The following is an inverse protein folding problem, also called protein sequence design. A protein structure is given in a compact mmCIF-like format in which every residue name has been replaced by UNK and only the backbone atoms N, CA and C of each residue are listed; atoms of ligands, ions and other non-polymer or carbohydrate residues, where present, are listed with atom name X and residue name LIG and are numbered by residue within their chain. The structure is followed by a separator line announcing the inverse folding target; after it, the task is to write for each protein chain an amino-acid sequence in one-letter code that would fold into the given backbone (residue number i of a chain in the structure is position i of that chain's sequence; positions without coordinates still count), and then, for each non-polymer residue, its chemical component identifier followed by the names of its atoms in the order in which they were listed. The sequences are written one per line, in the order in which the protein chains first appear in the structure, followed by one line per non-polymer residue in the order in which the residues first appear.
data_IF_640449742455
#
_entry.id   IF_640449742455
#
_cell.length_a   1.000
_cell.length_b   1.000
_cell.length_c   1.000
_cell.angle_alpha   90.00
_cell.angle_beta   90.00
_cell.angle_gamma   90.00
#
_symmetry.space_group_name_H-M   'P 1'
#
loop_
_entity.id
_entity.type
_entity.pdbx_description
1 polymer ?
#
# COMPACT_ATOMS: atom_id res chain seq x y z
N UNK A 1 -11.25 24.96 -24.63
CA UNK A 1 -10.93 23.90 -25.54
C UNK A 1 -9.74 23.50 -23.97
N UNK A 2 -10.51 22.60 -23.76
CA UNK A 2 -9.30 22.27 -22.18
C UNK A 2 -7.96 21.70 -22.72
N UNK A 3 -6.80 22.74 -21.97
CA UNK A 3 -5.77 22.19 -22.23
C UNK A 3 -5.59 21.47 -21.04
N UNK A 4 -5.08 20.31 -21.45
CA UNK A 4 -4.40 19.51 -20.74
C UNK A 4 -2.72 20.19 -20.19
N UNK A 5 -2.30 20.51 -19.18
CA UNK A 5 -1.48 20.46 -18.64
C UNK A 5 0.02 19.80 -18.33
N UNK A 6 0.94 19.78 -18.84
CA UNK A 6 2.14 18.25 -18.27
C UNK A 6 2.40 19.00 -16.28
N UNK A 7 1.88 17.91 -15.77
CA UNK A 7 2.48 18.12 -14.35
C UNK A 7 3.66 17.24 -13.97
N UNK A 8 4.80 18.01 -13.47
CA UNK A 8 5.39 16.74 -12.61
C UNK A 8 5.32 17.01 -11.51
N UNK A 9 5.91 16.00 -10.54
CA UNK A 9 5.67 15.81 -9.49
C UNK A 9 7.13 15.07 -8.73
N UNK A 10 7.56 16.21 -8.08
CA UNK A 10 9.49 15.37 -7.52
C UNK A 10 9.31 15.71 -6.35
N UNK A 11 10.22 14.57 -5.80
CA UNK A 11 10.17 15.10 -4.36
C UNK A 11 12.37 15.38 -4.65
N UNK A 12 12.39 17.18 -3.62
CA UNK A 12 13.92 17.34 -3.45
C UNK A 12 14.47 16.73 -3.04
N UNK A 13 16.10 16.29 -3.64
CA UNK A 13 17.38 15.92 -3.22
C UNK A 13 18.37 16.89 -3.52
N UNK A 14 19.62 16.80 -3.47
CA UNK A 14 20.60 17.66 -3.62
C UNK A 14 21.22 17.06 -5.17
N UNK A 15 20.55 16.68 -5.77
CA UNK A 15 21.07 16.22 -7.01
C UNK A 15 20.15 17.02 -8.14
N UNK A 16 20.27 18.53 -7.92
CA UNK A 16 19.80 19.80 -8.77
C UNK A 16 19.41 18.60 -10.17
N UNK A 17 20.22 18.42 -10.89
CA UNK A 17 20.11 18.23 -12.60
C UNK A 17 18.54 17.03 -12.82
N UNK A 18 18.96 16.36 -11.60
CA UNK A 18 17.70 15.18 -12.01
C UNK A 18 16.38 16.58 -11.72
N UNK A 19 15.84 17.26 -11.55
CA UNK A 19 14.79 17.80 -11.27
C UNK A 19 14.94 18.82 -12.17
N UNK A 20 15.67 19.45 -12.61
CA UNK A 20 15.62 20.73 -13.69
C UNK A 20 15.86 20.43 -15.03
N UNK A 21 16.89 19.29 -15.17
CA UNK A 21 16.48 18.85 -17.06
C UNK A 21 15.35 18.37 -17.28
N UNK A 22 14.94 17.50 -16.43
CA UNK A 22 13.64 16.52 -16.93
C UNK A 22 12.28 17.52 -16.89
N UNK A 23 12.19 18.53 -16.20
CA UNK A 23 11.28 19.83 -16.22
C UNK A 23 10.96 20.39 -17.34
N UNK A 24 12.65 20.72 -18.08
CA UNK A 24 12.74 21.56 -19.44
C UNK A 24 12.36 20.34 -20.37
N UNK A 25 13.27 19.25 -20.44
CA UNK A 25 12.94 18.76 -21.72
C UNK A 25 11.74 17.85 -22.03
N UNK A 26 10.83 17.42 -20.65
CA UNK A 26 9.32 16.86 -21.11
C UNK A 26 8.77 17.63 -21.11
N UNK A 27 8.87 19.60 -20.95
CA UNK A 27 8.43 20.53 -21.08
C UNK A 27 7.51 20.77 -20.07
N UNK A 28 7.49 20.16 -19.19
CA UNK A 28 6.47 20.53 -17.80
C UNK A 28 5.88 21.84 -18.07
N UNK A 29 4.40 22.16 -17.61
CA UNK A 29 3.90 23.55 -17.56
C UNK A 29 4.09 23.69 -15.91
N UNK A 30 3.91 23.16 -15.13
CA UNK A 30 3.69 22.77 -13.70
C UNK A 30 4.48 22.01 -12.65
N UNK A 31 5.48 22.57 -11.81
CA UNK A 31 6.02 21.56 -11.07
C UNK A 31 5.72 21.50 -9.78
N UNK A 32 5.43 20.41 -9.55
CA UNK A 32 5.05 19.99 -7.54
C UNK A 32 6.25 19.90 -7.07
N UNK A 33 6.83 20.76 -6.53
CA UNK A 33 8.52 20.17 -5.94
C UNK A 33 7.95 19.88 -4.23
N UNK A 34 8.10 18.55 -3.46
CA UNK A 34 8.07 18.29 -2.43
C UNK A 34 9.62 18.17 -1.98
N UNK A 35 9.39 19.11 -1.04
CA UNK A 35 10.59 19.64 -0.28
C UNK A 35 10.84 19.74 1.19
N UNK A 36 11.86 19.48 2.24
CA UNK A 36 11.87 19.02 3.28
C UNK A 36 11.60 21.07 3.93
N UNK A 37 11.27 21.73 4.64
CA UNK A 37 11.49 22.64 5.44
C UNK A 37 12.50 23.39 4.89
N UNK A 38 12.46 24.83 4.41
CA UNK A 38 13.28 26.12 4.17
C UNK A 38 14.70 25.57 5.06
N UNK A 39 14.50 25.39 6.14
CA UNK A 39 15.66 25.74 7.14
C UNK A 39 16.48 24.74 6.59
N UNK A 40 16.43 23.54 6.38
CA UNK A 40 17.35 22.54 5.83
C UNK A 40 17.44 22.24 4.28
N UNK A 41 17.23 23.52 3.33
CA UNK A 41 17.87 23.60 2.41
C UNK A 41 19.22 24.02 1.94
N UNK A 42 19.99 23.64 1.34
CA UNK A 42 20.97 23.95 1.17
C UNK A 42 20.92 25.60 0.39
N UNK A 43 21.66 25.98 -0.01
CA UNK A 43 21.76 27.28 -0.83
C UNK A 43 21.67 27.14 -2.18
N UNK A 44 22.57 26.13 -2.89
CA UNK A 44 22.04 25.90 -4.15
C UNK A 44 20.64 25.22 -4.36
N UNK A 45 20.04 24.39 -3.25
CA UNK A 45 18.84 24.01 -3.59
C UNK A 45 17.76 25.76 -3.32
N UNK A 46 18.18 26.38 -2.75
CA UNK A 46 17.29 27.52 -2.69
C UNK A 46 17.13 28.42 -4.00
N UNK A 47 18.28 28.71 -4.20
CA UNK A 47 18.52 29.25 -5.60
C UNK A 47 17.80 28.41 -6.94
N UNK A 48 17.93 27.24 -7.22
CA UNK A 48 17.17 26.44 -7.96
C UNK A 48 15.75 26.57 -8.43
N UNK A 49 15.20 26.99 -6.88
CA UNK A 49 13.86 26.67 -7.00
C UNK A 49 13.32 28.30 -7.22
N UNK A 50 13.79 29.03 -6.77
CA UNK A 50 14.08 30.91 -7.15
C UNK A 50 14.21 30.55 -8.86
N UNK A 51 15.09 30.10 -9.38
CA UNK A 51 15.70 29.62 -10.70
C UNK A 51 14.38 29.03 -11.77
N UNK A 52 13.68 28.27 -11.06
CA UNK A 52 12.72 27.51 -11.74
C UNK A 52 11.10 28.88 -11.75
N UNK A 53 11.04 29.08 -10.27
CA UNK A 53 9.83 30.46 -10.20
C UNK A 53 10.03 31.42 -10.96
N UNK A 54 11.34 32.24 -11.33
CA UNK A 54 11.57 33.37 -12.14
C UNK A 54 10.85 32.97 -13.47
N UNK A 55 10.56 31.41 -14.03
CA UNK A 55 10.47 31.27 -15.45
C UNK A 55 8.76 31.62 -15.91
N UNK A 56 8.58 32.34 -16.57
CA UNK A 56 7.57 32.40 -17.51
C UNK A 56 6.59 31.66 -17.53
N UNK A 57 6.96 30.91 -17.89
CA UNK A 57 6.44 29.25 -18.53
C UNK A 57 5.85 28.15 -18.05
N UNK A 58 6.44 28.45 -16.37
CA UNK A 58 6.61 27.34 -15.31
C UNK A 58 6.02 27.96 -14.55
N UNK A 59 4.86 27.23 -13.70
CA UNK A 59 4.37 27.15 -12.70
C UNK A 59 4.76 25.80 -11.47
N UNK A 60 5.45 26.65 -10.11
CA UNK A 60 6.09 26.43 -9.41
C UNK A 60 5.36 26.18 -8.07
N UNK A 61 4.99 24.94 -7.71
CA UNK A 61 4.24 24.64 -5.92
C UNK A 61 5.32 23.67 -5.52
N UNK A 62 5.52 24.59 -4.24
CA UNK A 62 6.32 23.90 -3.33
C UNK A 62 5.64 23.45 -2.01
N UNK A 63 5.74 22.24 -1.82
CA UNK A 63 5.17 21.95 -0.54
C UNK A 63 5.97 20.89 0.78
N UNK A 64 6.21 21.08 1.59
CA UNK A 64 7.04 20.93 2.80
C UNK A 64 6.46 19.68 3.04
N UNK A 65 7.97 18.72 3.22
CA UNK A 65 7.02 17.15 3.59
C UNK A 65 8.26 16.94 4.54
N UNK A 66 8.13 15.54 5.23
CA UNK A 66 9.11 15.13 5.90
C UNK A 66 9.11 13.53 4.90
N UNK A 67 10.63 14.02 3.50
CA UNK A 67 10.56 13.30 2.90
C UNK A 67 11.62 11.90 3.60
N UNK A 68 12.20 11.77 4.73
CA UNK A 68 12.28 10.51 5.02
C UNK A 68 11.39 9.41 5.69
N UNK A 69 10.11 10.12 5.95
CA UNK A 69 8.59 9.44 6.46
C UNK A 69 7.92 8.98 5.12
N UNK A 70 8.56 7.51 5.40
CA UNK A 70 7.31 6.69 3.64
C UNK A 70 6.32 7.01 3.50
N UNK A 71 5.35 7.21 4.14
CA UNK A 71 3.79 7.38 4.68
C UNK A 71 3.77 9.12 4.04
N UNK A 72 4.16 9.83 4.90
CA UNK A 72 4.01 11.53 4.68
C UNK A 72 4.22 11.98 3.25
N UNK A 73 5.50 10.89 2.77
CA UNK A 73 6.17 10.98 1.16
C UNK A 73 4.77 10.93 0.45
N UNK A 74 4.44 9.44 0.76
CA UNK A 74 3.69 8.83 -0.14
C UNK A 74 2.05 9.63 -0.35
N UNK A 75 1.76 10.22 0.52
CA UNK A 75 0.55 10.69 1.23
C UNK A 75 0.47 12.19 0.27
N UNK A 76 2.17 12.75 0.23
CA UNK A 76 2.01 13.98 -0.48
C UNK A 76 1.88 14.04 -2.08
N UNK A 77 2.95 12.92 -2.37
CA UNK A 77 2.72 12.52 -3.57
C UNK A 77 0.66 12.67 -4.69
N UNK A 78 0.80 11.76 -3.75
CA UNK A 78 -0.83 11.26 -4.18
C UNK A 78 -1.61 12.90 -3.90
N UNK A 79 -1.63 13.57 -2.91
CA UNK A 79 -2.66 14.52 -3.16
C UNK A 79 -1.85 15.51 -4.05
N UNK A 80 -0.38 15.57 -4.71
CA UNK A 80 0.20 16.07 -5.35
C UNK A 80 -0.81 15.55 -6.79
N UNK A 81 -0.96 14.70 -7.26
CA UNK A 81 -1.44 14.14 -8.30
C UNK A 81 -3.07 14.45 -8.06
N UNK A 82 -3.52 14.12 -7.10
CA UNK A 82 -5.38 14.36 -7.38
C UNK A 82 -5.56 15.93 -7.28
N UNK A 83 -4.53 16.86 -7.20
CA UNK A 83 -4.91 18.35 -7.12
C UNK A 83 -5.15 18.63 -8.71
N UNK A 84 -4.71 17.36 -9.56
CA UNK A 84 -4.25 17.69 -11.14
C UNK A 84 -5.21 16.64 -11.74
N UNK A 85 -6.75 16.97 -11.74
CA UNK A 85 -7.61 15.65 -12.17
C UNK A 85 -7.63 16.04 -13.39
N UNK A 86 -7.50 15.23 -14.59
CA UNK A 86 -7.47 15.73 -15.93
C UNK A 86 -6.41 16.09 -16.75
N UNK A 87 -4.95 16.46 -16.28
CA UNK A 87 -3.78 16.60 -16.59
C UNK A 87 -3.07 15.79 -17.03
N UNK A 88 -1.86 15.63 -17.63
CA UNK A 88 -0.91 14.85 -17.83
C UNK A 88 0.31 14.76 -17.03
N UNK A 89 -0.14 13.87 -15.45
CA UNK A 89 1.29 13.65 -14.38
C UNK A 89 2.05 12.91 -14.55
N UNK A 90 3.01 13.21 -14.20
CA UNK A 90 4.33 12.60 -14.80
C UNK A 90 5.24 12.70 -12.93
N UNK A 91 5.63 11.32 -12.44
CA UNK A 91 5.73 11.15 -11.27
C UNK A 91 7.92 11.32 -11.41
N UNK A 92 8.26 12.30 -10.77
CA UNK A 92 9.87 11.60 -10.57
C UNK A 92 10.21 11.50 -9.70
N UNK A 93 10.45 9.41 -9.83
CA UNK A 93 10.98 8.78 -9.06
C UNK A 93 12.47 8.72 -8.89
N UNK A 94 13.17 9.66 -9.54
CA UNK A 94 14.85 9.59 -9.38
C UNK A 94 15.14 10.98 -8.60
N UNK A 95 14.01 11.62 -8.02
CA UNK A 95 14.25 12.87 -7.26
C UNK A 95 13.88 12.44 -5.58
N UNK A 96 14.53 13.34 -4.79
CA UNK A 96 14.15 13.03 -3.03
C UNK A 96 14.92 11.70 -2.19
N UNK A 97 15.88 11.22 -3.22
CA UNK A 97 16.24 9.87 -1.89
C UNK A 97 15.40 8.31 -2.38
N UNK A 98 15.88 7.46 -2.00
CA UNK A 98 15.82 6.24 -2.09
C UNK A 98 14.25 5.97 -1.63
N UNK A 99 13.57 6.49 -0.20
CA UNK A 99 12.32 6.68 0.46
C UNK A 99 11.79 7.25 0.06
N UNK A 100 11.87 8.21 -1.09
CA UNK A 100 10.97 9.26 -1.75
C UNK A 100 10.62 9.14 -3.57
N UNK A 101 11.81 8.20 -4.08
CA UNK A 101 11.43 7.33 -4.96
C UNK A 101 10.30 6.30 -5.29
N UNK A 102 10.82 5.61 -4.14
CA UNK A 102 9.66 4.64 -3.65
C UNK A 102 8.19 5.00 -3.53
N UNK A 103 7.79 5.80 -2.95
CA UNK A 103 7.13 6.46 -2.21
C UNK A 103 6.06 7.37 -3.56
N UNK A 104 6.85 7.83 -4.19
CA UNK A 104 6.43 8.13 -5.70
C UNK A 104 5.85 7.41 -7.01
N UNK A 105 6.94 6.03 -6.78
CA UNK A 105 6.58 5.18 -7.51
C UNK A 105 4.98 4.42 -6.88
N UNK A 106 4.82 4.11 -5.99
CA UNK A 106 3.52 3.89 -5.07
C UNK A 106 2.90 4.34 -5.42
N UNK A 107 2.86 6.01 -5.14
CA UNK A 107 1.66 6.75 -5.77
C UNK A 107 1.38 6.87 -7.25
N UNK A 108 2.58 7.21 -8.02
CA UNK A 108 2.12 6.83 -9.29
C UNK A 108 1.15 5.64 -9.80
N UNK A 109 1.76 4.60 -8.82
CA UNK A 109 0.48 3.33 -9.75
C UNK A 109 -0.49 3.40 -9.14
N UNK A 110 -1.09 3.89 -7.92
CA UNK A 110 -2.41 3.64 -7.04
C UNK A 110 -3.21 5.12 -7.79
N UNK A 111 -2.47 6.60 -8.71
CA UNK A 111 -3.16 7.31 -9.02
C UNK A 111 -3.56 7.55 -10.95
N UNK A 112 -2.77 6.21 -11.49
CA UNK A 112 -2.15 5.89 -12.81
C UNK A 112 -1.44 7.25 -13.45
N UNK A 113 -0.73 7.61 -12.10
CA UNK A 113 -0.12 9.01 -12.94
C UNK A 113 1.47 8.47 -13.51
N UNK A 114 2.13 9.06 -14.64
CA UNK A 114 3.67 8.51 -14.98
C UNK A 114 4.61 8.63 -14.31
N UNK A 115 5.02 7.43 -13.66
CA UNK A 115 6.18 7.43 -13.23
C UNK A 115 7.30 7.56 -14.22
N UNK A 116 8.94 8.47 -13.91
CA UNK A 116 9.56 8.72 -14.73
C UNK A 116 11.12 8.38 -13.91
N UNK A 117 12.39 7.45 -14.48
CA UNK A 117 13.57 7.66 -13.73
C UNK A 117 14.49 8.62 -14.34
N UNK A 118 15.27 9.41 -13.83
CA UNK A 118 16.09 10.15 -14.70
C UNK A 118 17.55 8.95 -14.65
N UNK A 119 18.40 8.32 -15.65
CA UNK A 119 19.91 8.06 -15.32
C UNK A 119 21.02 8.82 -15.51
N UNK A 120 21.81 8.18 -14.59
CA UNK A 120 22.97 8.84 -14.47
C UNK A 120 23.95 8.38 -15.36
N UNK A 121 24.52 8.67 -16.65
CA UNK A 121 25.54 7.68 -17.09
C UNK A 121 26.65 8.93 -16.49
N UNK A 122 27.79 8.07 -16.45
CA UNK A 122 29.21 8.44 -15.51
C UNK A 122 29.99 9.47 -16.61
N UNK A 123 29.45 9.56 -17.35
CA UNK A 123 30.03 9.98 -18.61
C UNK A 123 30.09 11.79 -18.80
N UNK A 124 29.06 11.66 -18.00
CA UNK A 124 28.76 13.54 -17.93
C UNK A 124 29.76 14.34 -16.56
N UNK A 125 30.98 13.38 -16.58
CA UNK A 125 31.52 14.17 -15.35
C UNK A 125 32.50 14.75 -15.97
N UNK A 126 33.62 14.16 -16.47
CA UNK A 126 34.46 15.54 -17.38
C UNK A 126 34.86 15.48 -18.98
N UNK A 127 34.87 16.69 -19.58
CA UNK A 127 35.07 17.11 -20.70
C UNK A 127 34.22 16.40 -21.75
N UNK A 128 33.57 17.80 -22.30
CA UNK A 128 33.14 17.74 -23.72
C UNK A 128 31.96 19.17 -23.53
N UNK A 129 33.34 20.46 -24.00
CA UNK A 129 33.30 21.10 -25.24
C UNK A 129 33.86 20.56 -26.92
N UNK A 130 32.91 19.55 -27.17
CA UNK A 130 32.98 19.53 -28.31
C UNK A 130 31.44 19.08 -29.15
N UNK A 131 31.08 19.29 -29.82
CA UNK A 131 29.95 19.20 -30.86
C UNK A 131 30.04 18.11 -31.19
N UNK A 132 29.87 16.65 -31.06
CA UNK A 132 29.60 15.55 -31.97
C UNK A 132 27.51 15.30 -31.81
N UNK A 133 27.52 16.02 -33.40
CA UNK A 133 26.56 15.21 -34.29
C UNK A 133 26.41 14.21 -33.80
N UNK A 134 24.80 13.38 -33.73
CA UNK A 134 25.04 12.04 -33.97
C UNK A 134 25.15 11.35 -32.56
N UNK A 135 24.65 11.37 -31.28
CA UNK A 135 23.86 10.39 -30.74
C UNK A 135 23.07 10.81 -28.86
N UNK A 136 22.20 10.32 -28.99
CA UNK A 136 21.08 11.14 -28.11
C UNK A 136 21.53 10.57 -26.41
N UNK A 137 21.76 11.49 -26.04
CA UNK A 137 21.43 10.76 -24.62
C UNK A 137 20.69 10.52 -23.93
N UNK A 138 20.30 9.19 -23.44
CA UNK A 138 19.22 8.86 -22.47
C UNK A 138 17.82 9.44 -22.42
N UNK A 139 17.70 8.72 -23.05
CA UNK A 139 15.67 8.33 -23.33
C UNK A 139 14.51 7.96 -21.39
N UNK A 140 14.03 8.62 -20.84
CA UNK A 140 13.48 8.23 -19.72
C UNK A 140 13.07 6.63 -19.93
N UNK A 141 14.28 5.64 -18.86
CA UNK A 141 13.14 4.60 -18.58
C UNK A 141 12.13 4.14 -17.58
N UNK A 142 10.94 3.48 -18.68
CA UNK A 142 9.87 3.54 -17.60
C UNK A 142 10.35 2.59 -16.20
N UNK A 143 10.14 3.14 -15.30
CA UNK A 143 9.75 1.97 -14.34
C UNK A 143 9.59 0.79 -14.23
N UNK A 144 10.79 -0.38 -13.79
CA UNK A 144 10.24 -1.55 -14.27
C UNK A 144 8.94 -1.79 -13.06
N UNK A 145 7.80 -1.85 -13.94
CA UNK A 145 6.05 -2.35 -13.35
C UNK A 145 6.30 -3.52 -12.48
N UNK A 146 6.70 -3.07 -11.13
CA UNK A 146 6.00 -4.74 -10.48
C UNK A 146 5.04 -4.75 -9.72
N UNK A 147 3.88 -5.83 -10.51
CA UNK A 147 3.07 -5.87 -10.18
C UNK A 147 2.72 -6.57 -8.98
N UNK A 148 2.40 -5.08 -8.04
CA UNK A 148 2.17 -6.12 -6.33
C UNK A 148 0.42 -6.28 -6.52
N UNK A 149 0.01 -7.28 -7.47
CA UNK A 149 -1.30 -7.68 -7.26
C UNK A 149 -1.44 -8.74 -6.14
N UNK A 150 -1.97 -8.98 -5.12
CA UNK A 150 -2.47 -9.79 -3.83
C UNK A 150 -2.82 -10.73 -4.80
N UNK A 151 -3.22 -11.95 -3.74
CA UNK A 151 -3.65 -13.03 -4.14
C UNK A 151 -4.85 -13.14 -4.73
N UNK A 152 -5.50 -13.63 -5.70
CA UNK A 152 -6.74 -13.83 -6.20
C UNK A 152 -8.18 -13.77 -5.24
N UNK A 153 -9.25 -13.60 -5.12
CA UNK A 153 -10.11 -14.52 -4.24
C UNK A 153 -10.51 -16.10 -4.14
N UNK A 154 -10.03 -16.50 -5.28
CA UNK A 154 -9.78 -17.96 -4.98
C UNK A 154 -8.71 -18.69 -4.67
N UNK A 155 -7.28 -18.02 -4.38
CA UNK A 155 -6.43 -18.43 -4.13
C UNK A 155 -6.70 -17.99 -2.59
N UNK A 156 -7.01 -16.79 -2.12
CA UNK A 156 -7.52 -16.21 -0.49
C UNK A 156 -8.18 -17.42 -0.15
N UNK A 157 -9.51 -17.86 -0.62
CA UNK A 157 -10.17 -18.76 0.00
C UNK A 157 -9.45 -20.14 0.25
N UNK A 158 -8.23 -20.42 -0.58
CA UNK A 158 -7.39 -21.72 -0.64
C UNK A 158 -6.20 -21.22 0.69
N UNK A 159 -5.89 -20.30 0.52
CA UNK A 159 -4.97 -20.04 1.84
C UNK A 159 -5.66 -20.39 2.80
N UNK A 160 -7.05 -19.37 3.06
CA UNK A 160 -8.28 -19.40 4.61
C UNK A 160 -8.02 -20.74 4.88
N UNK A 161 -8.81 -21.88 3.90
CA UNK A 161 -8.68 -22.97 4.24
C UNK A 161 -7.19 -23.96 4.99
N UNK A 162 -6.13 -23.80 3.92
CA UNK A 162 -4.56 -24.32 4.73
C UNK A 162 -4.37 -23.38 6.03
N UNK A 163 -4.94 -22.13 6.19
CA UNK A 163 -4.26 -21.51 7.45
C UNK A 163 -5.43 -22.78 8.91
N UNK A 164 -6.52 -23.02 8.52
CA UNK A 164 -7.07 -23.59 9.49
C UNK A 164 -6.59 -25.19 9.50
N UNK A 165 -5.80 -25.30 8.82
CA UNK A 165 -5.28 -26.92 8.73
C UNK A 165 -3.85 -27.39 9.06
N UNK A 166 -2.97 -28.35 8.91
CA UNK A 166 -1.93 -28.75 8.89
C UNK A 166 -1.50 -28.89 7.56
N UNK A 167 -1.36 -28.22 7.08
CA UNK A 167 -1.45 -28.56 5.50
C UNK A 167 -2.73 -29.14 4.68
N UNK A 168 -2.71 -29.05 3.49
CA UNK A 168 -3.18 -30.50 2.83
C UNK A 168 -3.26 -30.81 1.72
N UNK A 169 -3.62 -31.69 1.43
CA UNK A 169 -3.06 -32.31 -0.19
C UNK A 169 -4.15 -32.31 -1.31
N UNK A 170 -3.41 -32.38 -2.12
CA UNK A 170 -4.33 -32.12 -3.65
C UNK A 170 -5.61 -32.21 -3.73
N UNK A 171 -6.27 -33.53 -3.27
CA UNK A 171 -7.73 -33.63 -2.89
C UNK A 171 -8.27 -33.05 -2.29
N UNK A 172 -7.55 -32.71 -0.72
CA UNK A 172 -8.39 -32.06 0.24
C UNK A 172 -8.69 -30.64 -0.59
N UNK A 173 -7.79 -30.17 -1.41
CA UNK A 173 -7.79 -28.73 -1.87
C UNK A 173 -8.84 -28.83 -3.11
N UNK A 174 -9.01 -29.58 -3.52
CA UNK A 174 -9.97 -30.39 -4.92
C UNK A 174 -10.95 -30.11 -4.30
N UNK A 175 -11.24 -30.84 -3.37
CA UNK A 175 -12.79 -31.62 -2.46
C UNK A 175 -13.02 -29.95 -1.83
N UNK A 176 -11.94 -29.14 -1.66
CA UNK A 176 -12.46 -27.79 -0.68
C UNK A 176 -13.08 -26.33 -2.22
N UNK A 177 -12.23 -26.61 -2.91
CA UNK A 177 -12.97 -25.97 -4.14
C UNK A 177 -13.99 -26.23 -4.80
N UNK A 178 -14.17 -27.87 -4.67
CA UNK A 178 -15.26 -27.59 -5.54
C UNK A 178 -16.87 -28.00 -4.64
N UNK A 179 -16.21 -27.99 -3.29
CA UNK A 179 -17.30 -27.28 -2.50
C UNK A 179 -18.00 -25.78 -1.95
N UNK A 180 -16.53 -24.84 -1.98
CA UNK A 180 -17.19 -23.64 -2.28
C UNK A 180 -17.23 -22.98 -3.93
N UNK A 181 -17.45 -23.79 -4.93
CA UNK A 181 -18.09 -23.42 -6.54
C UNK A 181 -16.66 -23.02 -6.83
N UNK A 182 -15.48 -22.78 -6.17
CA UNK A 182 -14.48 -21.90 -6.81
C UNK A 182 -14.43 -21.66 -8.16
N UNK A 183 -14.28 -20.33 -8.93
CA UNK A 183 -14.51 -20.20 -10.31
C UNK A 183 -13.23 -20.96 -11.18
N UNK A 184 -12.14 -21.61 -10.94
CA UNK A 184 -11.17 -22.26 -11.59
C UNK A 184 -11.57 -23.38 -11.77
N UNK A 185 -12.72 -24.02 -11.12
CA UNK A 185 -13.20 -25.58 -11.09
C UNK A 185 -14.65 -25.47 -11.51
N UNK A 186 -15.60 -24.53 -11.06
CA UNK A 186 -17.17 -24.61 -11.21
C UNK A 186 -17.16 -23.87 -12.94
N UNK A 187 -16.34 -22.95 -13.25
CA UNK A 187 -16.76 -22.86 -14.28
C UNK A 187 -16.15 -23.74 -15.55
N UNK A 188 -15.47 -24.59 -15.32
CA UNK A 188 -14.89 -25.30 -15.98
C UNK A 188 -14.91 -27.04 -16.58
N UNK A 189 -15.45 -27.53 -17.51
CA UNK A 189 -15.56 -28.54 -17.52
C UNK A 189 -13.93 -29.28 -18.02
N UNK A 190 -14.26 -30.76 -16.63
CA UNK A 190 -13.55 -31.34 -16.97
C UNK A 190 -13.95 -32.96 -16.84
N UNK A 191 -13.30 -33.82 -17.58
CA UNK A 191 -13.24 -35.38 -18.16
C UNK A 191 -12.94 -36.17 -17.25
N UNK A 192 -11.76 -35.83 -16.58
CA UNK A 192 -11.04 -36.78 -15.68
C UNK A 192 -10.70 -36.35 -14.47
N UNK A 193 -10.40 -36.51 -13.18
CA UNK A 193 -9.55 -36.28 -12.10
C UNK A 193 -8.35 -35.71 -12.22
N UNK A 194 -7.78 -36.01 -13.19
CA UNK A 194 -6.50 -35.78 -13.47
C UNK A 194 -6.10 -34.18 -13.96
N UNK A 195 -7.26 -33.73 -14.99
CA UNK A 195 -7.60 -32.32 -15.33
C UNK A 195 -7.59 -31.76 -14.34
N UNK A 196 -8.28 -32.17 -13.06
CA UNK A 196 -9.00 -31.26 -12.29
C UNK A 196 -7.81 -30.84 -11.01
N UNK A 197 -6.67 -32.04 -10.87
CA UNK A 197 -5.47 -31.63 -10.20
C UNK A 197 -4.66 -30.44 -11.11
N UNK A 198 -4.48 -30.78 -12.39
CA UNK A 198 -3.82 -29.30 -12.92
C UNK A 198 -4.27 -28.36 -13.29
N UNK A 199 -5.78 -27.90 -13.18
CA UNK A 199 -5.97 -26.58 -12.52
C UNK A 199 -5.79 -26.35 -11.51
N UNK A 200 -5.88 -27.27 -10.32
CA UNK A 200 -5.74 -26.82 -9.02
C UNK A 200 -4.37 -26.24 -9.18
N UNK A 201 -3.05 -26.91 -9.83
CA UNK A 201 -1.61 -26.84 -9.96
C UNK A 201 -1.90 -25.59 -10.75
N UNK A 202 -1.88 -25.27 -12.31
CA UNK A 202 -1.83 -24.02 -12.94
C UNK A 202 -2.45 -22.72 -12.45
N UNK A 203 -3.81 -22.47 -11.60
CA UNK A 203 -4.38 -21.56 -11.23
C UNK A 203 -4.21 -21.19 -9.21
N UNK A 204 -3.95 -22.04 -9.02
CA UNK A 204 -3.81 -21.95 -7.24
C UNK A 204 -2.51 -22.32 -6.94
N UNK A 205 -1.76 -23.67 -7.37
CA UNK A 205 -0.66 -23.83 -6.21
C UNK A 205 0.44 -23.23 -6.87
N UNK A 206 0.51 -23.75 -8.07
CA UNK A 206 2.22 -23.01 -8.72
C UNK A 206 2.10 -21.46 -8.66
N UNK A 207 0.55 -21.03 -8.57
CA UNK A 207 1.43 -19.44 -8.38
C UNK A 207 1.37 -19.28 -6.65
N UNK A 208 0.60 -19.49 -6.00
CA UNK A 208 0.69 -19.08 -4.76
C UNK A 208 1.94 -19.63 -4.47
N UNK A 209 2.82 -21.02 -4.51
CA UNK A 209 4.22 -21.64 -4.59
C UNK A 209 4.93 -20.00 -5.06
N UNK A 210 4.79 -19.89 -6.62
CA UNK A 210 6.19 -18.56 -6.93
C UNK A 210 5.98 -17.62 -5.87
N UNK A 211 5.11 -17.28 -5.56
CA UNK A 211 4.84 -15.73 -4.72
C UNK A 211 5.26 -15.67 -3.13
N UNK A 212 5.63 -17.44 -2.77
CA UNK A 212 6.02 -17.77 -1.50
C UNK A 212 4.89 -17.55 -0.64
N UNK A 213 3.43 -17.45 -0.70
CA UNK A 213 2.36 -17.62 -0.31
C UNK A 213 2.43 -19.65 0.61
N UNK A 214 3.05 -20.79 -0.01
CA UNK A 214 2.38 -22.09 0.16
C UNK A 214 3.95 -22.67 -0.26
N UNK A 215 4.54 -23.33 0.60
CA UNK A 215 5.46 -24.95 0.42
C UNK A 215 4.82 -25.98 -0.17
N UNK A 216 5.28 -26.87 -0.96
CA UNK A 216 4.66 -28.14 -1.59
C UNK A 216 6.29 -29.12 -0.99
N UNK A 217 5.63 -29.65 -0.26
CA UNK A 217 6.26 -31.15 0.04
C UNK A 217 6.41 -32.24 -0.26
N UNK A 218 7.63 -32.71 -1.23
CA UNK A 218 7.04 -33.78 -2.62
C UNK A 218 7.53 -35.04 -2.23
N UNK A 219 8.02 -35.62 -0.57
CA UNK A 219 7.63 -36.53 -0.42
C UNK A 219 6.12 -36.77 0.77
N UNK A 220 5.81 -36.30 1.09
CA UNK A 220 3.92 -35.80 1.47
C UNK A 220 2.87 -35.46 0.80
N UNK A 221 3.16 -34.89 -0.73
CA UNK A 221 2.80 -34.26 -1.66
C UNK A 221 1.52 -33.34 -1.21
N UNK A 222 2.21 -32.63 0.16
CA UNK A 222 1.21 -31.92 0.77
C UNK A 222 1.51 -30.33 0.75
N UNK A 223 0.55 -29.24 0.22
CA UNK A 223 0.53 -28.01 0.58
C UNK A 223 0.53 -27.29 1.63
N UNK A 224 1.48 -26.49 2.20
CA UNK A 224 1.48 -25.72 3.36
C UNK A 224 1.10 -24.32 3.30
N UNK A 225 0.78 -23.46 4.03
CA UNK A 225 1.10 -22.27 4.31
C UNK A 225 2.02 -21.76 5.36
N UNK A 226 3.13 -21.02 4.34
CA UNK A 226 4.13 -20.19 4.59
C UNK A 226 3.29 -19.37 5.41
N UNK A 227 4.31 -18.14 6.01
CA UNK A 227 4.52 -17.19 6.88
C UNK A 227 3.63 -15.61 6.17
N UNK A 228 4.28 -15.44 4.49
CA UNK A 228 3.87 -14.46 3.76
C UNK A 228 2.15 -15.11 3.02
N UNK A 229 1.89 -15.91 3.43
CA UNK A 229 0.56 -16.49 2.83
C UNK A 229 -0.63 -16.14 4.23
N UNK A 230 -0.10 -16.58 5.40
CA UNK A 230 -0.68 -15.99 6.57
C UNK A 230 -0.98 -14.26 6.92
N UNK A 231 0.22 -13.80 6.25
CA UNK A 231 0.16 -12.32 5.93
C UNK A 231 -0.49 -11.75 5.39
N UNK A 232 -0.59 -12.35 4.22
CA UNK A 232 -1.90 -12.45 2.72
C UNK A 232 -2.92 -12.32 3.80
N UNK A 233 -3.34 -13.00 4.28
CA UNK A 233 -4.96 -13.11 4.50
C UNK A 233 -5.39 -12.05 5.43
N UNK A 234 -4.38 -11.61 6.41
CA UNK A 234 -4.73 -10.23 7.47
C UNK A 234 -4.76 -9.01 6.30
N UNK A 235 -4.29 -8.53 4.92
CA UNK A 235 -4.27 -7.38 4.45
C UNK A 235 -4.99 -7.86 3.23
N UNK A 236 -5.17 -8.95 2.82
CA UNK A 236 -6.47 -9.29 2.04
C UNK A 236 -7.26 -10.46 2.72
N UNK A 237 -8.62 -9.18 3.51
CA UNK A 237 -9.67 -10.31 3.99
C UNK A 237 -10.60 -10.60 3.45
N UNK A 238 -11.27 -12.07 2.85
CA UNK A 238 -12.15 -12.04 2.29
C UNK A 238 -13.52 -12.21 2.96
N UNK A 239 -14.60 -11.34 2.01
CA UNK A 239 -15.92 -11.35 2.37
C UNK A 239 -16.16 -12.21 3.77
N UNK A 240 -17.57 -11.89 4.15
CA UNK A 240 -18.13 -12.97 5.23
C UNK A 240 -18.55 -13.85 4.36
N UNK A 241 -18.67 -15.47 4.91
CA UNK A 241 -18.87 -16.71 4.14
C UNK A 241 -20.15 -16.82 4.45
N UNK A 242 -20.85 -16.49 3.58
CA UNK A 242 -22.10 -16.88 3.55
C UNK A 242 -22.58 -18.08 4.31
N UNK A 243 -21.97 -19.12 4.22
CA UNK A 243 -22.30 -20.16 5.13
C UNK A 243 -22.38 -20.07 6.24
N UNK A 244 -21.33 -18.94 7.32
CA UNK A 244 -21.12 -19.14 8.41
C UNK A 244 -22.54 -18.12 8.65
N UNK A 245 -23.17 -17.20 8.17
CA UNK A 245 -23.93 -16.01 8.38
C UNK A 245 -24.84 -16.73 8.55
N UNK A 246 -25.21 -17.78 8.32
CA UNK A 246 -26.94 -19.20 8.94
C UNK A 246 -26.45 -19.90 9.80
N UNK A 247 -25.68 -19.78 11.00
CA UNK A 247 -25.28 -20.25 11.77
C UNK A 247 -25.65 -19.35 12.98
N UNK A 248 -25.95 -18.33 13.34
CA UNK A 248 -26.42 -17.20 14.31
C UNK A 248 -28.08 -16.63 14.36
N UNK A 249 -28.75 -17.30 13.14
CA UNK A 249 -29.90 -16.50 13.22
C UNK A 249 -31.21 -17.65 14.15
N UNK A 250 -30.25 -18.42 14.95
CA UNK A 250 -31.54 -19.44 15.39
C UNK A 250 -31.47 -19.08 17.04
N UNK A 251 -30.83 -18.05 16.94
CA UNK A 251 -30.72 -17.32 18.59
C UNK A 251 -31.80 -16.34 18.56
N UNK A 252 -32.89 -16.21 18.18
CA UNK A 252 -34.03 -15.46 18.62
C UNK A 252 -34.79 -15.17 19.58
N UNK A 253 -33.97 -15.10 20.60
CA UNK A 253 -34.69 -14.44 21.93
C UNK A 253 -35.89 -13.64 21.66
N UNK A 254 -37.21 -15.20 22.38
CA UNK A 254 -38.61 -14.29 22.09
C UNK A 254 -38.36 -12.76 22.81
N UNK A 255 -39.17 -11.61 22.22
CA UNK A 255 -39.55 -10.55 22.59
C UNK A 255 -40.05 -10.45 24.01
N UNK A 256 -40.67 -11.63 24.61
CA UNK A 256 -40.94 -11.92 26.02
C UNK A 256 -39.92 -12.33 26.92
N UNK A 257 -38.42 -12.69 27.05
CA UNK A 257 -37.86 -13.13 27.44
C UNK A 257 -37.07 -11.62 27.56
N UNK A 258 -37.00 -10.54 27.05
CA UNK A 258 -36.09 -9.33 26.94
C UNK A 258 -37.19 -8.41 27.75
N UNK A 259 -38.40 -8.83 27.77
CA UNK A 259 -39.60 -7.61 28.59
C UNK A 259 -39.23 -8.78 29.80
N UNK A 260 -38.55 -9.76 30.30
CA UNK A 260 -38.49 -10.02 31.82
C UNK A 260 -37.47 -9.82 32.32
N UNK A 261 -36.33 -9.77 31.69
CA UNK A 261 -34.96 -9.39 31.81
C UNK A 261 -34.77 -8.26 32.34
N UNK A 262 -35.89 -6.99 31.75
CA UNK A 262 -36.20 -5.93 31.70
C UNK A 262 -37.14 -5.09 32.98
N UNK A 263 -37.64 -5.99 33.60
CA UNK A 263 -38.59 -5.92 34.36
C UNK A 263 -37.87 -6.05 35.86
N UNK A 264 -37.43 -7.40 35.65
CA UNK A 264 -36.59 -7.67 37.14
C UNK A 264 -35.27 -7.31 37.19
N UNK A 265 -34.61 -6.13 36.70
CA UNK A 265 -33.50 -5.49 36.74
C UNK A 265 -33.81 -4.21 37.44
N UNK A 266 -35.20 -3.81 37.59
CA UNK A 266 -35.67 -2.60 38.13
C UNK A 266 -35.93 -2.75 40.04
N UNK A 267 -36.06 -3.58 40.36
CA UNK A 267 -36.12 -4.14 41.57
C UNK A 267 -35.08 -4.50 42.81
N UNK A 268 -33.80 -4.45 41.62
CA UNK A 268 -32.55 -4.66 42.61
C UNK A 268 -31.60 -3.41 43.08
N UNK A 269 -32.23 -2.07 41.99
CA UNK A 269 -31.35 -0.52 42.24
C UNK A 269 -32.29 0.18 43.20
N UNK A 270 -33.08 -0.41 44.12
CA UNK A 270 -33.83 0.25 45.26
C UNK A 270 -33.21 -0.24 46.45
N UNK A 271 -32.19 -0.75 46.71
CA UNK A 271 -31.71 -1.25 48.29
C UNK A 271 -30.08 -0.82 48.15
N UNK A 272 -29.80 -0.05 47.53
CA UNK A 272 -28.22 0.33 47.43
C UNK A 272 -28.17 2.23 47.92
N UNK A 273 -29.20 2.51 48.52
CA UNK A 273 -29.22 4.42 48.88
C UNK A 273 -29.47 4.31 50.32
N UNK A 274 -28.97 3.53 51.22
CA UNK A 274 -29.03 4.27 52.81
C UNK A 274 -27.26 3.07 53.28
N UNK A 275 -25.93 3.36 53.02
CA UNK A 275 -25.28 3.28 53.76
C UNK A 275 -23.88 3.98 53.41
N UNK A 276 -23.58 5.41 53.79
CA UNK A 276 -22.51 6.58 53.72
C UNK A 276 -22.21 6.92 55.00
N UNK A 277 -21.79 6.43 55.74
CA UNK A 277 -21.08 6.72 57.06
C UNK A 277 -18.95 6.91 56.71
N UNK A 278 -18.70 7.52 56.57
CA UNK A 278 -17.14 7.59 57.11
C UNK A 278 -16.08 7.92 56.18
N UNK A 279 -16.12 9.31 55.78
CA UNK A 279 -14.65 10.09 55.89
C UNK A 279 -13.37 9.72 55.68
N UNK A 280 -12.52 10.43 54.76
CA UNK A 280 -11.01 10.39 54.21
C UNK A 280 -10.42 11.81 54.03
N UNK A 281 -9.61 11.75 55.21
CA UNK A 281 -8.76 12.96 55.54
C UNK A 281 -7.58 13.18 54.40
N UNK A 282 -7.35 14.41 53.99
CA UNK A 282 -6.35 14.88 52.95
C UNK A 282 -4.74 14.70 53.96
N UNK A 283 -4.08 14.18 52.62
CA UNK A 283 -2.32 14.31 53.19
C UNK A 283 -1.43 14.14 52.38
N UNK A 284 -0.70 15.20 51.81
CA UNK A 284 0.47 15.73 50.79
C UNK A 284 1.55 14.34 50.36
N UNK A 285 1.86 14.86 49.34
CA UNK A 285 3.30 14.59 48.32
C UNK A 285 4.83 14.64 49.61
N UNK A 286 5.97 13.92 49.10
CA UNK A 286 6.86 14.20 49.06
C UNK A 286 7.55 14.28 47.83
N UNK A 287 8.73 15.27 48.45
CA UNK A 287 9.93 15.95 46.93
C UNK A 287 11.02 14.45 47.05
N UNK A 288 11.54 14.85 45.34
CA UNK A 288 12.51 13.86 45.32
C UNK A 288 14.03 14.93 45.52
N UNK A 289 14.97 13.71 46.12
CA UNK A 289 16.14 14.56 46.77
C UNK A 289 17.04 13.79 45.62
N UNK A 290 17.68 14.64 45.08
CA UNK A 290 19.07 14.37 44.32
C UNK A 290 20.04 13.79 45.59
N UNK A 291 20.95 12.79 45.36
CA UNK A 291 22.46 13.10 45.63
C UNK A 291 23.57 11.88 45.21
N UNK A 292 24.62 12.42 43.95
CA UNK A 292 25.58 11.59 43.83
C UNK A 292 25.52 10.67 42.82
#
# INVERSE_FOLDING_TARGET
MEVWSRVHVVALAGEIARVVEPTYRLKADKVVVLRPPEARLAEFEREMLADLEDRERLSVDQREVSLSKLERVRDAFESAIDDHPGDDVYVNVSGGGHVAGIAGAMAARRTEATPFLVDHSPEDTEDERQASTEDAPGSPESVPVIDIDGPSDEQLEILSYLHGTNGATKKELVAHAERKELPFIANTTVDTRTETYRLLESHIVDPLADAGYVSVVKAGRRVYIDRDGIEALAEFPLGPDPDEATADEDAVVSSDQARWMWESGRDERRNWMWDSGGTTRLHSAPRRHYLE
#
